data_IF_594659422720
#
_entry.id   IF_594659422720
#
_cell.length_a   1.000
_cell.length_b   1.000
_cell.length_c   1.000
_cell.angle_alpha   90.00
_cell.angle_beta   90.00
_cell.angle_gamma   90.00
#
_symmetry.space_group_name_H-M   'P 1'
#
loop_
_entity.id
_entity.type
_entity.pdbx_description
1 polymer ?
#
# COMPACT_ATOMS: atom_id res chain seq x y z
N UNK A 1 13.11 -30.86 -5.18
CA UNK A 1 12.61 -32.22 -5.47
C UNK A 1 11.90 -33.28 -4.33
N UNK A 2 12.06 -32.58 -3.27
CA UNK A 2 11.31 -33.43 -1.76
C UNK A 2 10.25 -33.42 -1.89
N UNK A 3 9.17 -33.42 -2.78
CA UNK A 3 7.58 -33.22 -2.54
C UNK A 3 6.78 -34.28 -3.61
N UNK A 4 7.16 -35.06 -4.36
CA UNK A 4 6.99 -36.38 -4.25
C UNK A 4 7.40 -37.38 -3.58
N UNK A 5 5.76 -37.63 -2.91
CA UNK A 5 5.82 -39.56 -2.03
C UNK A 5 5.13 -40.42 -2.80
N UNK A 6 6.15 -41.31 -2.48
CA UNK A 6 5.73 -43.05 -2.92
C UNK A 6 4.93 -43.50 -1.42
N UNK A 7 3.92 -44.81 -1.66
CA UNK A 7 3.40 -44.85 -1.07
C UNK A 7 3.93 -46.37 -0.38
N UNK A 8 4.71 -46.19 1.16
CA UNK A 8 5.56 -47.54 1.37
C UNK A 8 5.50 -48.68 1.37
N UNK A 9 4.07 -48.85 1.23
CA UNK A 9 3.34 -50.42 0.98
C UNK A 9 3.69 -50.93 -0.17
N UNK A 10 3.71 -50.23 -1.44
CA UNK A 10 3.46 -50.20 -2.68
C UNK A 10 5.08 -50.28 -3.17
N UNK A 11 6.13 -50.05 -2.64
CA UNK A 11 7.44 -49.69 -3.40
C UNK A 11 8.10 -50.85 -4.38
N UNK A 12 7.52 -52.01 -4.26
CA UNK A 12 7.74 -53.03 -5.21
C UNK A 12 7.33 -52.95 -6.91
N UNK A 13 5.73 -52.51 -6.64
CA UNK A 13 4.90 -51.77 -8.02
C UNK A 13 5.71 -50.97 -8.78
N UNK A 14 5.90 -49.57 -8.18
CA UNK A 14 6.25 -48.46 -8.47
C UNK A 14 7.90 -49.08 -9.00
N UNK A 15 8.88 -49.96 -8.40
CA UNK A 15 10.25 -50.23 -8.91
C UNK A 15 9.70 -51.04 -10.07
N UNK A 16 8.87 -51.75 -10.32
CA UNK A 16 8.82 -52.08 -11.73
C UNK A 16 8.08 -51.04 -13.01
N UNK A 17 7.72 -50.43 -12.90
CA UNK A 17 7.10 -49.34 -13.43
C UNK A 17 8.22 -48.41 -14.22
N UNK A 18 8.41 -48.80 -15.29
CA UNK A 18 9.52 -48.43 -16.48
C UNK A 18 9.18 -47.62 -17.02
N UNK A 19 7.95 -47.05 -17.82
CA UNK A 19 7.70 -46.06 -18.35
C UNK A 19 6.80 -45.17 -18.11
N UNK A 20 6.52 -44.20 -18.81
CA UNK A 20 5.85 -42.75 -18.25
C UNK A 20 4.62 -42.83 -18.50
N UNK A 21 3.96 -44.08 -18.72
CA UNK A 21 2.20 -44.53 -18.97
C UNK A 21 2.38 -45.41 -17.50
N UNK A 22 2.87 -46.03 -17.11
CA UNK A 22 2.99 -46.73 -15.85
C UNK A 22 3.12 -45.73 -14.66
N UNK A 23 3.91 -45.11 -14.94
CA UNK A 23 3.87 -44.04 -13.25
C UNK A 23 2.78 -42.76 -13.86
N UNK A 24 1.93 -42.22 -14.51
CA UNK A 24 1.10 -42.09 -14.72
C UNK A 24 -0.43 -42.94 -14.30
N UNK A 25 0.08 -43.83 -14.44
CA UNK A 25 -1.11 -44.82 -13.75
C UNK A 25 -0.93 -44.87 -12.30
N UNK A 26 0.33 -44.99 -12.27
CA UNK A 26 0.48 -44.74 -10.01
C UNK A 26 0.20 -43.40 -9.77
N UNK A 27 0.29 -42.50 -10.78
CA UNK A 27 -0.23 -41.10 -10.23
C UNK A 27 -1.86 -40.96 -9.77
N UNK A 28 -2.76 -42.04 -10.74
CA UNK A 28 -3.87 -41.88 -10.87
C UNK A 28 -4.55 -42.49 -9.54
N UNK A 29 -4.12 -43.50 -9.49
CA UNK A 29 -4.22 -44.81 -8.17
C UNK A 29 -3.77 -44.31 -7.09
N UNK A 30 -2.75 -43.18 -6.92
CA UNK A 30 -2.31 -42.61 -5.63
C UNK A 30 -1.09 -42.91 -5.31
N UNK A 31 -0.72 -44.11 -5.56
CA UNK A 31 1.07 -44.50 -5.31
C UNK A 31 1.71 -43.66 -5.06
N UNK A 32 1.71 -42.68 -6.48
CA UNK A 32 2.57 -41.57 -5.98
C UNK A 32 1.83 -40.29 -5.94
N UNK A 33 1.89 -39.24 -5.10
CA UNK A 33 1.14 -38.19 -4.81
C UNK A 33 2.22 -37.12 -4.31
N UNK A 34 1.66 -36.28 -4.93
CA UNK A 34 2.82 -35.03 -4.71
C UNK A 34 1.90 -34.22 -3.16
N UNK A 35 2.66 -33.83 -2.12
CA UNK A 35 2.75 -33.31 -0.91
C UNK A 35 2.58 -31.97 -0.78
N UNK A 36 1.70 -31.53 0.01
CA UNK A 36 1.31 -30.15 -0.30
C UNK A 36 2.29 -29.33 -0.11
N UNK A 37 2.30 -27.82 -0.39
CA UNK A 37 3.45 -26.96 -0.01
C UNK A 37 3.28 -26.68 1.30
N UNK A 38 4.07 -26.88 2.07
CA UNK A 38 4.23 -26.40 3.65
C UNK A 38 4.21 -24.62 3.72
N UNK A 39 3.43 -23.95 4.02
CA UNK A 39 3.13 -22.41 3.74
C UNK A 39 3.69 -21.95 4.91
N UNK A 40 4.01 -20.69 5.41
CA UNK A 40 4.24 -20.24 6.03
C UNK A 40 3.22 -19.24 6.74
N UNK A 41 2.16 -19.42 7.79
CA UNK A 41 1.42 -18.54 8.20
C UNK A 41 1.56 -17.09 8.55
N UNK A 42 0.91 -16.55 7.94
CA UNK A 42 1.31 -15.06 8.27
C UNK A 42 -0.19 -14.26 9.76
N UNK A 43 -0.73 -14.99 10.32
CA UNK A 43 -1.70 -15.17 11.31
C UNK A 43 -1.10 -13.95 12.05
N UNK A 44 0.11 -14.61 12.76
CA UNK A 44 0.79 -13.44 13.83
C UNK A 44 1.39 -12.05 13.14
N UNK A 45 1.59 -11.77 11.57
CA UNK A 45 1.69 -10.52 10.98
C UNK A 45 0.28 -9.28 11.33
N UNK A 46 -0.88 -10.29 10.94
CA UNK A 46 -2.10 -10.07 11.01
C UNK A 46 -2.62 -9.38 12.00
N UNK A 47 -2.30 -10.14 13.35
CA UNK A 47 -2.70 -10.24 14.18
C UNK A 47 -2.16 -8.66 15.39
N UNK A 48 -1.13 -8.60 14.81
CA UNK A 48 -0.43 -7.05 14.83
C UNK A 48 -1.17 -5.92 15.02
N UNK A 49 -2.25 -5.10 15.83
CA UNK A 49 -2.92 -3.93 15.28
C UNK A 49 -2.50 -2.84 15.52
N UNK A 50 -1.53 -3.26 16.47
CA UNK A 50 -0.62 -1.97 16.63
C UNK A 50 0.84 -2.18 16.49
N UNK A 51 1.16 -1.86 15.43
CA UNK A 51 2.95 -1.78 15.45
C UNK A 51 3.72 -0.69 16.64
N UNK A 52 4.59 -1.23 16.74
CA UNK A 52 5.27 -0.98 17.76
C UNK A 52 6.04 0.36 17.09
N UNK A 53 5.73 1.84 17.34
CA UNK A 53 6.62 2.65 16.46
C UNK A 53 6.78 3.27 17.36
N UNK A 54 7.24 3.29 18.47
CA UNK A 54 7.72 4.29 19.42
C UNK A 54 9.73 4.47 18.83
N UNK A 55 10.26 5.38 19.44
CA UNK A 55 11.75 5.51 19.24
C UNK A 55 12.83 4.53 19.13
N UNK A 56 12.52 3.59 20.17
CA UNK A 56 13.23 2.24 20.69
C UNK A 56 12.93 1.42 19.53
N UNK A 57 12.13 1.30 18.76
CA UNK A 57 11.85 0.35 17.59
C UNK A 57 12.06 0.67 16.38
N UNK A 58 12.55 2.02 16.34
CA UNK A 58 13.06 2.27 15.02
C UNK A 58 15.06 2.39 15.04
N UNK A 59 15.48 1.76 13.55
CA UNK A 59 16.75 2.12 13.50
C UNK A 59 17.17 2.77 12.62
N UNK A 60 16.55 3.35 12.16
CA UNK A 60 16.92 4.13 10.98
C UNK A 60 16.78 6.11 10.91
N UNK A 61 17.56 6.80 10.36
CA UNK A 61 17.56 7.99 10.93
C UNK A 61 16.01 8.70 10.11
N UNK A 62 16.23 9.77 10.60
CA UNK A 62 14.85 10.44 11.05
C UNK A 62 13.89 10.70 9.78
N UNK A 63 14.55 10.78 8.44
CA UNK A 63 14.41 10.85 7.43
C UNK A 63 14.27 9.49 6.54
N UNK A 64 14.86 8.72 6.96
CA UNK A 64 14.76 7.55 6.07
C UNK A 64 13.24 6.38 5.51
N UNK A 65 12.17 7.03 6.74
CA UNK A 65 11.09 6.47 6.56
C UNK A 65 10.38 7.47 5.41
N UNK A 66 10.49 8.49 5.49
CA UNK A 66 9.65 9.28 4.20
C UNK A 66 10.54 10.71 4.24
N UNK A 67 11.34 10.99 3.27
CA UNK A 67 11.83 11.90 2.81
C UNK A 67 11.61 13.51 3.15
N UNK A 68 12.50 14.60 2.92
CA UNK A 68 12.25 15.56 3.23
C UNK A 68 11.51 16.29 1.96
N UNK A 69 11.76 15.82 1.25
CA UNK A 69 11.35 16.18 -0.57
C UNK A 69 9.90 15.63 -0.46
N UNK A 70 9.76 14.08 -0.25
CA UNK A 70 8.44 13.61 -0.18
C UNK A 70 7.61 14.37 0.77
N UNK A 71 7.68 14.40 2.05
CA UNK A 71 6.73 15.36 2.94
C UNK A 71 6.18 16.89 2.01
N UNK A 72 7.33 17.31 2.00
CA UNK A 72 7.36 18.76 0.74
C UNK A 72 5.92 18.56 -0.10
N UNK A 73 6.54 18.01 -0.99
CA UNK A 73 5.68 16.93 -2.14
C UNK A 73 3.79 16.67 -1.67
N UNK A 74 3.71 16.25 -0.53
CA UNK A 74 2.75 15.75 -0.16
C UNK A 74 1.56 16.69 0.32
N UNK A 75 2.43 17.33 0.80
CA UNK A 75 1.93 18.65 1.25
C UNK A 75 1.31 19.53 0.08
N UNK A 76 2.08 19.90 -0.31
CA UNK A 76 1.93 20.82 -1.65
C UNK A 76 0.75 20.40 -2.37
N UNK A 77 1.07 19.61 -3.36
CA UNK A 77 0.03 18.74 -4.04
C UNK A 77 -1.24 18.27 -3.47
N UNK A 78 -1.38 17.99 -2.06
CA UNK A 78 -2.84 17.99 -1.16
C UNK A 78 -3.43 19.95 -1.18
N UNK A 79 -2.49 20.65 -1.03
CA UNK A 79 -3.42 21.88 -0.77
C UNK A 79 -3.58 22.57 -2.72
N UNK A 80 -2.38 22.25 -3.34
CA UNK A 80 -3.09 22.49 -4.76
C UNK A 80 -4.59 21.90 -5.21
N UNK A 81 -4.18 20.39 -4.95
CA UNK A 81 -5.39 19.88 -5.11
C UNK A 81 -6.88 20.65 -4.71
N UNK A 82 -6.85 20.62 -3.46
CA UNK A 82 -7.71 21.81 -2.72
C UNK A 82 -8.62 22.78 -2.97
N UNK A 83 -7.57 23.36 -3.60
CA UNK A 83 -7.28 24.61 -4.19
C UNK A 83 -8.18 24.81 -6.05
N UNK A 84 -7.97 24.18 -6.28
CA UNK A 84 -8.45 23.38 -7.38
C UNK A 84 -9.86 22.83 -7.80
N UNK A 85 -10.18 22.17 -6.19
CA UNK A 85 -11.61 22.27 -6.42
C UNK A 85 -12.29 22.85 -6.09
N UNK A 86 -12.01 24.09 -5.31
CA UNK A 86 -12.37 25.22 -5.09
C UNK A 86 -13.05 26.33 -5.76
N UNK A 87 -11.42 26.50 -6.99
CA UNK A 87 -12.17 27.10 -8.28
C UNK A 87 -12.91 26.70 -8.78
N UNK A 88 -12.91 25.38 -9.48
CA UNK A 88 -13.67 24.10 -10.03
C UNK A 88 -15.39 24.54 -9.73
N UNK A 89 -15.70 24.48 -8.40
CA UNK A 89 -16.58 24.68 -7.93
C UNK A 89 -17.36 26.22 -8.13
N UNK A 90 -16.36 27.10 -7.87
CA UNK A 90 -16.56 28.79 -8.39
C UNK A 90 -16.45 29.29 -6.97
N UNK A 91 -15.59 28.65 -6.01
CA UNK A 91 -16.40 29.07 -4.23
C UNK A 91 -14.93 30.11 -4.10
N UNK A 92 -13.81 30.44 -5.01
CA UNK A 92 -12.93 31.11 -5.43
C UNK A 92 -12.56 31.66 -7.00
N UNK A 93 -12.36 32.80 -7.02
CA UNK A 93 -12.07 33.77 -8.08
C UNK A 93 -10.12 33.42 -8.95
N UNK A 94 -10.30 33.34 -9.60
CA UNK A 94 -9.24 33.38 -10.78
C UNK A 94 -8.46 34.08 -10.27
N UNK A 95 -8.13 34.95 -9.55
CA UNK A 95 -6.99 36.09 -8.77
C UNK A 95 -6.46 35.68 -7.50
N UNK A 96 -7.53 34.97 -6.86
CA UNK A 96 -7.80 34.58 -5.72
C UNK A 96 -6.78 33.20 -5.53
N UNK A 97 -7.35 32.39 -6.07
CA UNK A 97 -6.79 30.85 -6.79
C UNK A 97 -5.22 31.46 -7.02
N UNK A 98 -4.53 32.56 -7.93
CA UNK A 98 -3.16 32.57 -8.15
C UNK A 98 -2.10 33.06 -6.85
N UNK A 99 -2.78 34.14 -6.08
CA UNK A 99 -2.49 34.27 -5.28
C UNK A 99 -2.07 33.08 -4.49
N UNK A 100 -3.15 32.33 -3.70
CA UNK A 100 -3.00 30.99 -2.76
C UNK A 100 -1.94 30.43 -3.27
N UNK A 101 -1.98 29.87 -4.28
CA UNK A 101 -1.51 28.88 -5.30
C UNK A 101 -0.04 29.53 -4.68
N UNK A 102 0.70 30.79 -5.15
CA UNK A 102 2.09 30.96 -4.89
C UNK A 102 2.57 31.13 -3.15
N UNK A 103 1.66 31.45 -2.59
CA UNK A 103 1.67 31.50 -0.89
C UNK A 103 2.04 29.85 -0.68
N UNK A 104 1.52 28.47 -1.71
CA UNK A 104 1.70 27.61 -1.36
C UNK A 104 2.88 27.22 -1.99
N UNK A 105 3.07 27.44 -3.05
CA UNK A 105 4.64 27.92 -3.69
C UNK A 105 5.68 27.79 -2.61
N UNK A 106 5.59 28.96 -1.63
CA UNK A 106 6.30 29.37 -0.82
C UNK A 106 6.35 28.58 0.78
N UNK A 107 5.16 28.06 1.12
CA UNK A 107 4.85 26.96 1.87
C UNK A 107 4.73 27.34 3.17
N UNK A 108 3.44 28.17 2.81
CA UNK A 108 2.91 29.59 4.15
C UNK A 108 2.59 28.76 4.62
N UNK A 109 1.66 28.08 4.48
CA UNK A 109 0.59 26.63 5.06
C UNK A 109 1.00 25.57 5.46
N UNK A 110 0.99 25.25 7.16
CA UNK A 110 1.05 24.16 7.60
C UNK A 110 0.13 22.77 6.47
N UNK A 111 -0.75 22.73 6.49
CA UNK A 111 -1.90 21.60 6.24
C UNK A 111 -3.53 21.85 5.05
N UNK A 112 -3.59 21.62 4.75
CA UNK A 112 -4.81 21.72 4.09
C UNK A 112 -5.78 22.46 4.82
N UNK A 113 -5.87 22.27 6.24
CA UNK A 113 -7.09 23.00 7.34
C UNK A 113 -6.51 24.56 7.29
N UNK A 114 -5.47 24.43 7.48
CA UNK A 114 -4.23 25.87 7.47
C UNK A 114 -4.85 26.96 6.14
N UNK A 115 -4.78 26.35 5.35
CA UNK A 115 -5.04 26.95 4.00
C UNK A 115 -6.25 27.18 3.82
N UNK A 116 -7.24 26.35 4.24
CA UNK A 116 -8.43 26.89 4.17
C UNK A 116 -9.11 27.55 5.66
N UNK A 117 -8.63 27.59 6.73
CA UNK A 117 -8.68 28.57 8.19
C UNK A 117 -7.92 29.74 7.44
N UNK A 118 -7.11 30.42 6.42
CA UNK A 118 -6.96 31.62 6.16
C UNK A 118 -7.77 32.18 5.23
N UNK A 119 -8.54 31.12 3.89
CA UNK A 119 -9.19 31.52 3.11
C UNK A 119 -10.28 31.50 3.68
N UNK A 120 -10.98 31.64 4.82
CA UNK A 120 -12.07 31.80 5.73
C UNK A 120 -12.26 33.16 6.46
N UNK A 121 -10.56 33.10 7.11
CA UNK A 121 -10.69 34.41 7.79
C UNK A 121 -10.81 35.78 7.36
N UNK A 122 -10.11 35.46 5.80
CA UNK A 122 -9.90 36.82 4.60
C UNK A 122 -11.17 36.37 4.15
N UNK A 123 -12.13 36.36 4.10
CA UNK A 123 -13.22 36.17 3.51
C UNK A 123 -13.28 36.18 2.08
N UNK A 124 -12.17 35.10 1.51
CA UNK A 124 -12.12 34.97 0.43
C UNK A 124 -12.77 33.88 -0.45
N UNK A 125 -13.36 32.86 0.64
CA UNK A 125 -14.30 31.95 -0.17
C UNK A 125 -15.78 32.67 -0.13
N UNK A 126 -16.12 32.33 -1.47
CA UNK A 126 -17.82 32.47 -1.63
C UNK A 126 -18.63 31.54 -0.87
N UNK A 127 -19.65 31.84 -0.37
CA UNK A 127 -20.72 30.68 -0.41
C UNK A 127 -21.58 30.54 -1.64
N UNK A 128 -21.50 28.84 -1.59
CA UNK A 128 -22.16 28.27 -3.00
C UNK A 128 -23.45 28.95 -2.64
N UNK A 129 -24.11 29.25 -3.79
CA UNK A 129 -25.48 29.41 -4.31
C UNK A 129 -25.53 28.28 -4.26
N UNK A 130 -26.67 28.28 -3.09
CA UNK A 130 -27.75 26.66 -3.04
C UNK A 130 -28.25 26.09 -4.16
#
# INVERSE_FOLDING_TARGET
MHRVKIDPEKLEEVSEAITREDIRRLIKDGVIYKEQKKGVSRARVRARKRKKRGPGSRKGKKYSRISRKEQWMMRVRAQRKKLRELRDRGLITKTIYRKIYRMVKAGSFKSVAAMMEYLEQNKLIRRPLL
#
